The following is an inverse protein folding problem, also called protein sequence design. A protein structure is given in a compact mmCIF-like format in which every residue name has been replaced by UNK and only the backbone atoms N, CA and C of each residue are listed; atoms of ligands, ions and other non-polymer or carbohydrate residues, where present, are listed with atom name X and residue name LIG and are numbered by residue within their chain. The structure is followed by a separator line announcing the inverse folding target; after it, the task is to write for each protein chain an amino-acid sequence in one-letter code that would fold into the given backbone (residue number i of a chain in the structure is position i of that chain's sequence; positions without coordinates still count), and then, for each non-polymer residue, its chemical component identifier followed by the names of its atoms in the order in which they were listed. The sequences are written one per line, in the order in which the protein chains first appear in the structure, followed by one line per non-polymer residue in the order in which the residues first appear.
data_IF_522535261171
#
_entry.id   IF_522535261171
#
_cell.length_a   1.000
_cell.length_b   1.000
_cell.length_c   1.000
_cell.angle_alpha   90.00
_cell.angle_beta   90.00
_cell.angle_gamma   90.00
#
_symmetry.space_group_name_H-M   'P 1'
#
loop_
_entity.id
_entity.type
_entity.pdbx_description
1 polymer ?
#
# COMPACT_ATOMS: atom_id res chain seq x y z
N UNK A 1 -15.23 2.37 10.61
CA UNK A 1 -15.81 1.32 10.00
C UNK A 1 -17.26 1.08 10.60
N UNK A 2 -18.64 0.94 10.36
CA UNK A 2 -19.68 0.66 11.35
C UNK A 2 -19.57 -0.30 12.45
N UNK A 3 -20.15 -0.37 13.66
CA UNK A 3 -19.71 -1.46 14.75
C UNK A 3 -20.23 -2.70 14.06
N UNK A 4 -19.75 -3.61 14.61
CA UNK A 4 -20.19 -5.12 13.88
C UNK A 4 -19.97 -5.45 12.81
N UNK A 5 -19.02 -4.77 11.71
CA UNK A 5 -18.61 -5.67 10.37
C UNK A 5 -17.49 -6.39 10.67
N UNK A 6 -16.67 -5.63 10.86
CA UNK A 6 -15.26 -6.47 11.75
C UNK A 6 -15.46 -8.18 12.42
N UNK A 7 -15.34 -8.79 11.81
CA UNK A 7 -15.44 -10.38 11.95
C UNK A 7 -13.98 -11.13 12.28
N UNK A 8 -13.75 -11.12 13.66
CA UNK A 8 -12.53 -11.65 13.93
C UNK A 8 -12.57 -12.89 14.55
N UNK A 9 -13.44 -13.92 13.85
CA UNK A 9 -13.54 -15.32 14.06
C UNK A 9 -13.01 -15.85 13.04
N UNK A 10 -11.72 -16.86 13.43
CA UNK A 10 -11.59 -17.51 13.09
C UNK A 10 -12.21 -19.29 12.64
N UNK A 11 -12.78 -19.55 11.66
CA UNK A 11 -13.72 -20.75 11.72
C UNK A 11 -13.20 -22.06 12.39
N UNK A 12 -12.22 -22.32 12.51
CA UNK A 12 -10.96 -23.40 13.18
C UNK A 12 -9.74 -22.52 14.13
N UNK A 13 -9.90 -21.72 14.81
CA UNK A 13 -9.06 -21.67 15.65
C UNK A 13 -7.63 -22.23 16.23
N UNK A 14 -6.67 -21.94 15.93
CA UNK A 14 -5.40 -22.91 16.83
C UNK A 14 -5.26 -22.25 17.69
N UNK A 15 -4.62 -23.27 18.32
CA UNK A 15 -4.27 -22.41 20.13
C UNK A 15 -3.15 -21.92 19.94
N UNK A 16 -2.25 -22.51 18.95
CA UNK A 16 -0.79 -21.43 18.87
C UNK A 16 -0.59 -20.41 18.42
N UNK A 17 -2.11 -20.12 17.83
CA UNK A 17 -2.27 -18.44 17.45
C UNK A 17 -2.79 -17.61 18.18
N UNK A 18 -3.69 -17.65 19.37
CA UNK A 18 -3.77 -16.92 20.27
C UNK A 18 -3.77 -16.07 20.93
N UNK A 19 -2.58 -15.76 20.94
CA UNK A 19 -1.65 -14.42 21.46
C UNK A 19 -1.65 -13.50 19.92
N UNK A 20 -1.34 -13.74 18.93
CA UNK A 20 -1.14 -13.56 17.71
C UNK A 20 -2.64 -12.74 17.21
N UNK A 21 -3.43 -13.54 17.12
CA UNK A 21 -5.03 -13.35 17.18
C UNK A 21 -5.44 -12.38 17.93
N UNK A 22 -4.86 -11.86 19.12
CA UNK A 22 -5.34 -10.64 20.20
C UNK A 22 -4.79 -10.02 20.08
N UNK A 23 -3.03 -10.10 19.64
CA UNK A 23 -2.59 -8.12 19.15
C UNK A 23 -3.17 -8.20 17.96
N UNK A 24 -3.27 -8.86 17.10
CA UNK A 24 -4.43 -8.11 15.83
C UNK A 24 -5.89 -7.36 15.67
N UNK A 25 -6.25 -8.54 16.48
CA UNK A 25 -7.27 -8.13 16.82
C UNK A 25 -7.55 -6.71 17.85
N UNK A 26 -6.90 -5.86 18.92
CA UNK A 26 -6.14 -5.01 19.42
C UNK A 26 -5.91 -3.86 18.81
N UNK A 27 -5.05 -4.44 17.45
CA UNK A 27 -4.39 -3.29 17.01
C UNK A 27 -5.34 -3.24 15.58
N UNK A 28 -6.04 -3.89 14.78
CA UNK A 28 -7.31 -3.54 14.36
C UNK A 28 -8.28 -2.62 14.94
N UNK A 29 -9.17 -3.00 16.27
CA UNK A 29 -9.81 -2.08 16.73
C UNK A 29 -8.95 -0.99 17.28
N UNK A 30 -7.76 -0.85 17.61
CA UNK A 30 -6.82 1.09 17.89
C UNK A 30 -7.28 1.38 16.67
N UNK A 31 -6.91 0.69 15.17
CA UNK A 31 -7.19 1.47 14.51
C UNK A 31 -8.69 2.15 13.32
N UNK A 32 -9.30 1.40 14.41
CA UNK A 32 -10.69 1.98 13.47
C UNK A 32 -11.21 3.13 13.71
N UNK A 33 -11.61 3.88 12.85
CA UNK A 33 -11.40 4.98 12.38
C UNK A 33 -10.20 6.31 12.50
N UNK A 34 -9.10 5.83 13.03
CA UNK A 34 -7.88 6.16 13.54
C UNK A 34 -7.12 5.93 12.58
N UNK A 35 -7.28 4.74 11.32
CA UNK A 35 -6.56 5.03 9.70
C UNK A 35 -5.97 6.07 9.75
N UNK A 36 -4.79 5.99 9.23
CA UNK A 36 -3.46 7.04 8.51
C UNK A 36 -4.49 7.61 7.14
N UNK A 37 -4.45 8.97 7.34
CA UNK A 37 -5.11 9.18 6.22
C UNK A 37 -6.21 9.85 5.47
N UNK A 38 -6.76 10.83 4.89
CA UNK A 38 -8.07 11.32 4.96
C UNK A 38 -8.74 10.68 3.03
N UNK A 39 -9.73 9.66 3.22
CA UNK A 39 -10.24 9.24 2.70
C UNK A 39 -11.20 10.01 1.48
N UNK A 40 -11.49 11.14 1.96
CA UNK A 40 -12.49 11.99 1.09
C UNK A 40 -11.09 13.06 0.41
N UNK A 41 -9.98 13.31 1.04
CA UNK A 41 -8.93 13.83 0.33
C UNK A 41 -8.45 13.11 -0.71
N UNK A 42 -8.42 11.70 -0.53
CA UNK A 42 -8.36 10.89 -1.29
C UNK A 42 -9.12 10.30 -2.36
N UNK A 43 -10.38 10.22 -2.56
CA UNK A 43 -11.26 10.45 -3.16
C UNK A 43 -11.55 11.48 -4.06
N UNK A 44 -11.17 12.23 -3.77
CA UNK A 44 -10.93 14.24 -5.02
C UNK A 44 -9.46 13.51 -5.66
N UNK A 45 -8.68 13.66 -5.16
CA UNK A 45 -7.43 13.41 -5.84
C UNK A 45 -7.83 12.54 -6.80
N UNK A 46 -8.47 10.97 -6.81
CA UNK A 46 -8.59 10.01 -8.11
C UNK A 46 -9.61 10.94 -8.85
N UNK A 47 -10.83 11.40 -8.05
CA UNK A 47 -11.73 12.19 -9.43
C UNK A 47 -10.93 13.50 -10.09
N UNK A 48 -10.20 13.91 -9.96
CA UNK A 48 -9.23 15.23 -10.37
C UNK A 48 -8.56 14.30 -11.26
N UNK A 49 -7.60 13.79 -10.97
CA UNK A 49 -6.90 12.80 -11.48
C UNK A 49 -7.40 11.94 -12.93
N UNK A 50 -8.44 11.43 -12.92
CA UNK A 50 -9.54 10.63 -14.23
C UNK A 50 -9.92 11.76 -14.90
N UNK A 51 -10.39 12.48 -14.55
CA UNK A 51 -10.93 13.85 -14.82
C UNK A 51 -10.13 14.52 -15.83
N UNK A 52 -9.03 14.97 -15.23
CA UNK A 52 -7.85 15.62 -16.23
C UNK A 52 -8.38 17.37 -15.71
N UNK A 53 -8.76 17.40 -14.25
CA UNK A 53 -9.17 18.67 -14.06
C UNK A 53 -8.10 19.07 -12.83
N UNK A 54 -8.28 20.08 -11.88
CA UNK A 54 -7.58 20.84 -10.83
C UNK A 54 -5.99 20.63 -11.05
N UNK A 55 -5.07 20.27 -10.10
CA UNK A 55 -3.65 19.54 -10.05
C UNK A 55 -3.63 18.59 -11.26
N UNK A 56 -4.26 17.76 -11.99
CA UNK A 56 -3.75 16.81 -12.61
C UNK A 56 -4.24 17.11 -14.28
N UNK A 57 -4.58 19.21 -14.52
CA UNK A 57 -4.77 19.05 -15.70
C UNK A 57 -3.68 19.51 -16.43
N UNK A 58 -3.39 18.61 -17.77
CA UNK A 58 -2.57 19.19 -18.74
C UNK A 58 -1.66 17.73 -18.30
N UNK A 59 -1.85 16.59 -17.52
CA UNK A 59 -0.63 15.87 -17.24
C UNK A 59 -1.24 14.48 -17.73
N UNK A 60 -0.36 13.90 -17.98
CA UNK A 60 -0.58 12.08 -18.50
C UNK A 60 -0.93 11.39 -17.11
N UNK A 61 -1.97 10.58 -17.02
CA UNK A 61 -2.11 9.71 -15.64
C UNK A 61 -0.87 8.65 -15.66
N UNK A 62 -0.61 8.33 -15.08
CA UNK A 62 0.75 7.23 -14.88
C UNK A 62 -0.35 5.85 -14.72
N UNK A 63 0.56 5.25 -14.77
CA UNK A 63 0.06 3.56 -14.81
C UNK A 63 -0.26 3.27 -13.34
N UNK A 64 0.20 3.52 -12.18
CA UNK A 64 0.05 3.65 -10.61
C UNK A 64 0.55 5.17 -10.11
N UNK A 65 -0.83 5.84 -9.70
CA UNK A 65 -1.06 6.85 -8.67
C UNK A 65 -0.45 6.64 -7.68
N UNK A 66 0.64 7.13 -6.52
CA UNK A 66 0.32 6.68 -5.67
C UNK A 66 0.14 8.01 -4.92
N UNK A 67 -1.39 7.51 -4.03
CA UNK A 67 -1.66 8.05 -2.87
C UNK A 67 -1.34 8.35 -1.44
N UNK A 68 -0.63 9.72 -1.22
CA UNK A 68 -0.24 9.73 0.52
C UNK A 68 1.28 9.22 0.25
N UNK A 69 1.98 10.19 1.44
CA UNK A 69 3.42 10.24 1.50
C UNK A 69 4.18 8.35 1.78
N UNK A 70 3.37 7.72 2.47
CA UNK A 70 3.74 6.50 2.73
C UNK A 70 3.38 5.80 1.64
N UNK A 71 2.85 5.76 0.67
CA UNK A 71 2.93 5.20 -1.02
C UNK A 71 3.77 5.38 -1.85
N UNK A 72 3.93 7.06 -1.82
CA UNK A 72 5.46 7.70 -1.95
C UNK A 72 6.42 6.86 -1.88
N UNK A 73 6.92 6.49 -0.43
CA UNK A 73 8.05 6.16 0.16
C UNK A 73 8.26 4.79 0.35
N UNK A 74 6.90 4.11 -0.31
CA UNK A 74 7.22 2.57 -0.35
C UNK A 74 7.36 2.52 -1.78
N UNK A 75 6.91 2.66 -2.84
CA UNK A 75 7.08 2.55 -4.12
C UNK A 75 8.33 3.32 -4.44
N UNK A 76 8.48 4.23 -3.66
CA UNK A 76 10.32 4.40 -4.14
C UNK A 76 11.58 3.57 -3.33
N UNK A 77 11.20 3.41 -2.25
CA UNK A 77 12.00 2.01 -1.11
C UNK A 77 12.28 0.58 -2.51
N UNK A 78 11.07 0.29 -3.00
CA UNK A 78 10.65 -1.06 -3.82
C UNK A 78 11.51 -0.81 -5.10
N UNK A 79 11.33 0.17 -5.71
CA UNK A 79 11.95 0.51 -7.07
C UNK A 79 13.59 0.84 -6.39
N UNK A 80 13.94 1.79 -5.67
CA UNK A 80 15.55 1.54 -4.96
C UNK A 80 16.34 0.32 -4.65
N UNK A 81 15.46 -0.94 -4.22
CA UNK A 81 16.02 -2.07 -4.05
C UNK A 81 15.65 -3.06 -5.20
N UNK A 82 15.28 -2.74 -5.75
CA UNK A 82 15.29 -3.51 -7.00
C UNK A 82 16.65 -3.21 -7.90
N UNK A 83 16.76 -1.83 -7.89
CA UNK A 83 17.96 -1.20 -8.91
C UNK A 83 19.04 -1.29 -8.05
N UNK A 84 19.36 -1.56 -7.01
CA UNK A 84 20.14 -2.09 -6.18
C UNK A 84 20.75 -3.48 -6.62
N UNK A 85 20.33 -4.66 -6.80
CA UNK A 85 20.01 -5.90 -7.61
C UNK A 85 20.41 -5.92 -8.46
N UNK A 86 19.96 -4.95 -9.43
CA UNK A 86 20.16 -4.98 -10.87
C UNK A 86 21.71 -4.25 -10.99
N UNK A 87 22.23 -3.31 -10.42
CA UNK A 87 23.23 -3.23 -9.91
C UNK A 87 24.04 -3.95 -9.37
N UNK A 88 23.96 -4.83 -8.73
CA UNK A 88 24.95 -5.84 -8.34
C UNK A 88 25.47 -6.88 -8.74
N UNK A 89 24.44 -7.18 -9.59
CA UNK A 89 24.76 -8.46 -10.48
C UNK A 89 24.69 -8.08 -12.05
N UNK A 90 24.32 -6.28 -12.35
CA UNK A 90 25.16 -6.36 -13.64
C UNK A 90 26.32 -7.10 -14.32
N UNK A 91 26.88 -7.21 -15.80
CA UNK A 91 27.58 -8.09 -15.93
C UNK A 91 28.12 -9.07 -15.28
N UNK A 92 27.38 -10.07 -14.37
CA UNK A 92 27.42 -11.18 -14.02
C UNK A 92 26.08 -12.02 -14.91
N UNK A 93 25.08 -11.44 -14.80
CA UNK A 93 23.67 -12.31 -15.17
C UNK A 93 23.37 -11.58 -16.95
N UNK A 94 24.05 -10.38 -17.25
CA UNK A 94 23.94 -10.10 -18.81
C UNK A 94 25.14 -11.16 -19.45
N UNK A 95 25.96 -12.00 -18.96
CA UNK A 95 27.10 -12.29 -20.14
C UNK A 95 26.15 -13.33 -20.71
N UNK A 96 24.63 -14.04 -20.95
CA UNK A 96 24.31 -14.76 -21.08
C UNK A 96 23.67 -14.42 -22.67
N UNK A 97 23.48 -13.22 -22.86
CA UNK A 97 23.04 -12.66 -24.34
C UNK A 97 23.87 -13.16 -25.85
N UNK A 98 23.43 -13.24 -26.97
CA UNK A 98 24.83 -13.99 -28.05
C UNK A 98 24.69 -12.87 -28.92
#
# INVERSE_FOLDING_TARGET
MNPGNFHSRAPRPLPEYEELRGLVVAGCAAANHNQQGDPEKAAKVVVEAVKGTGKFEGKQLPLRLPIGKDAIAAMRKACEERLAICNEFEGLVDQTDF
#
